data_IF_770517584910
#
_entry.id   IF_770517584910
#
_cell.length_a   1.000
_cell.length_b   1.000
_cell.length_c   1.000
_cell.angle_alpha   90.00
_cell.angle_beta   90.00
_cell.angle_gamma   90.00
#
_symmetry.space_group_name_H-M   'P 1'
#
loop_
_entity.id
_entity.type
_entity.pdbx_description
1 polymer ?
#
# COMPACT_ATOMS: atom_id res chain seq x y z
N UNK A 1 1.13 15.86 9.71
CA UNK A 1 0.99 17.14 10.83
C UNK A 1 -0.25 17.75 9.79
N UNK A 2 -1.43 18.41 10.09
CA UNK A 2 -2.55 18.77 9.64
C UNK A 2 -3.26 20.11 10.33
N UNK A 3 -2.98 21.34 9.94
CA UNK A 3 -3.92 22.62 10.48
C UNK A 3 -5.29 21.98 10.12
N UNK A 4 -6.21 22.59 11.03
CA UNK A 4 -7.50 22.31 10.91
C UNK A 4 -8.30 23.76 11.13
N UNK A 5 -9.20 24.79 10.45
CA UNK A 5 -9.52 25.85 10.65
C UNK A 5 -11.06 25.56 10.52
N UNK A 6 -11.32 25.80 12.38
CA UNK A 6 -13.07 25.57 12.44
C UNK A 6 -13.42 26.62 12.21
N UNK A 7 -13.45 27.41 11.53
CA UNK A 7 -14.06 28.93 11.21
C UNK A 7 -14.84 28.25 9.58
N UNK A 8 -13.53 28.11 8.93
CA UNK A 8 -13.31 28.02 7.55
C UNK A 8 -13.69 26.40 6.96
N UNK A 9 -13.94 25.71 8.12
CA UNK A 9 -13.76 24.34 7.63
C UNK A 9 -12.84 23.80 6.60
N UNK A 10 -11.85 24.21 6.51
CA UNK A 10 -10.65 23.79 5.91
C UNK A 10 -9.00 23.46 6.00
N UNK A 11 -8.62 22.22 5.91
CA UNK A 11 -7.57 21.66 5.94
C UNK A 11 -6.26 21.70 5.14
N UNK A 12 -5.31 22.43 5.68
CA UNK A 12 -3.90 22.13 5.36
C UNK A 12 -3.25 21.46 6.17
N UNK A 13 -2.29 20.54 4.87
CA UNK A 13 -1.14 19.99 5.50
C UNK A 13 0.31 20.78 5.27
N UNK A 14 0.57 20.54 6.90
CA UNK A 14 1.53 21.24 7.38
C UNK A 14 2.88 21.07 6.94
N UNK A 15 2.98 19.65 6.09
CA UNK A 15 4.19 19.54 6.01
C UNK A 15 4.75 19.81 4.87
N UNK A 16 3.73 20.05 3.67
CA UNK A 16 3.66 20.77 1.85
C UNK A 16 3.56 22.30 2.16
N UNK A 17 2.86 22.96 3.22
CA UNK A 17 2.49 24.15 2.94
C UNK A 17 3.29 24.76 4.50
N UNK A 18 4.17 26.10 4.15
CA UNK A 18 4.98 26.79 5.52
C UNK A 18 4.36 27.98 6.09
N UNK A 19 3.19 28.55 5.67
CA UNK A 19 2.32 29.09 6.52
C UNK A 19 0.33 29.05 6.11
N UNK A 20 0.05 29.71 7.02
CA UNK A 20 -1.35 29.92 6.38
C UNK A 20 -2.05 31.09 6.72
N UNK A 21 -1.94 31.91 5.89
CA UNK A 21 -2.82 33.38 6.04
C UNK A 21 -4.42 33.44 6.14
N UNK A 22 -5.05 33.84 7.20
CA UNK A 22 -6.23 34.57 7.26
C UNK A 22 -6.69 35.98 7.53
N UNK A 23 -7.78 36.41 7.63
CA UNK A 23 -8.41 37.28 8.06
C UNK A 23 -9.55 37.09 9.07
N UNK A 24 -9.37 37.49 10.02
CA UNK A 24 -10.71 37.98 10.93
C UNK A 24 -10.84 39.27 11.72
N UNK A 25 -11.96 39.33 12.09
CA UNK A 25 -12.14 40.49 13.46
C UNK A 25 -12.33 40.24 14.68
N UNK A 26 -12.91 38.75 14.65
CA UNK A 26 -12.76 37.60 16.05
C UNK A 26 -11.94 36.65 16.19
N UNK A 27 -11.58 36.33 17.52
CA UNK A 27 -11.25 35.17 17.72
C UNK A 27 -11.40 34.02 17.17
N UNK A 28 -10.27 33.08 16.42
CA UNK A 28 -10.49 32.27 16.05
C UNK A 28 -9.78 30.76 16.57
N UNK A 29 -10.17 29.85 15.98
CA UNK A 29 -10.06 28.72 17.00
C UNK A 29 -9.29 27.72 15.39
N UNK A 30 -8.10 27.25 15.58
CA UNK A 30 -7.00 25.95 14.80
C UNK A 30 -6.62 25.08 15.71
N UNK A 31 -7.20 24.03 14.99
CA UNK A 31 -7.07 22.76 15.53
C UNK A 31 -5.60 22.32 14.95
N UNK A 32 -4.56 21.91 15.51
CA UNK A 32 -3.22 21.35 14.70
C UNK A 32 -4.01 19.76 15.15
N UNK A 33 -3.75 19.16 14.39
CA UNK A 33 -3.76 17.36 14.15
C UNK A 33 -2.37 17.26 13.88
N UNK A 34 -1.32 16.16 15.17
CA UNK A 34 -0.64 15.63 14.66
C UNK A 34 -0.86 14.43 15.29
N UNK A 35 -1.31 13.78 14.06
CA UNK A 35 -0.85 11.94 13.83
C UNK A 35 0.71 11.71 13.76
N UNK A 36 0.81 11.54 15.12
CA UNK A 36 2.11 10.63 15.64
C UNK A 36 2.09 9.53 15.02
N UNK A 37 2.89 9.01 14.03
CA UNK A 37 3.59 7.88 13.73
C UNK A 37 3.50 7.23 14.69
N UNK A 38 2.51 6.19 15.24
CA UNK A 38 3.14 5.76 16.62
C UNK A 38 4.30 4.29 15.96
N UNK A 39 5.21 4.35 17.01
CA UNK A 39 6.81 3.62 16.62
C UNK A 39 6.51 1.85 16.31
N UNK A 40 5.28 1.82 15.92
CA UNK A 40 5.35 0.57 14.77
C UNK A 40 5.77 0.91 13.60
N UNK A 41 7.32 0.27 13.43
CA UNK A 41 8.15 0.02 12.44
C UNK A 41 6.94 -0.65 11.32
N UNK A 42 6.52 0.01 10.02
CA UNK A 42 5.89 -0.64 9.14
C UNK A 42 6.37 -2.22 8.96
N UNK A 43 5.95 -3.18 9.00
CA UNK A 43 6.18 -4.45 8.35
C UNK A 43 5.13 -5.31 7.85
N UNK A 44 5.69 -6.11 6.69
CA UNK A 44 4.83 -6.58 6.27
C UNK A 44 5.57 -8.27 6.52
N UNK A 45 4.59 -9.26 6.92
CA UNK A 45 4.64 -10.49 7.20
C UNK A 45 3.85 -11.24 6.95
N UNK A 46 3.95 -12.84 6.91
CA UNK A 46 2.85 -13.87 6.79
C UNK A 46 2.51 -13.94 5.16
N UNK A 47 4.18 -13.97 4.19
CA UNK A 47 3.22 -13.79 2.63
C UNK A 47 3.16 -14.91 2.66
N UNK A 48 2.07 -15.81 1.99
CA UNK A 48 1.44 -16.53 1.60
C UNK A 48 0.66 -16.81 0.14
N UNK A 49 1.25 -17.19 -0.97
CA UNK A 49 0.53 -17.68 -2.09
C UNK A 49 0.36 -19.16 -2.43
N UNK A 50 -1.00 -18.98 -3.16
CA UNK A 50 -2.02 -19.93 -3.36
C UNK A 50 -2.71 -20.16 -4.35
N UNK A 51 -2.60 -20.96 -5.07
CA UNK A 51 -2.94 -20.87 -6.50
C UNK A 51 -4.57 -21.72 -6.27
N UNK A 52 -5.62 -21.18 -6.28
CA UNK A 52 -6.92 -21.39 -5.99
C UNK A 52 -7.27 -22.32 -7.49
N UNK A 53 -8.59 -22.68 -7.22
CA UNK A 53 -9.19 -24.38 -8.20
C UNK A 53 -9.94 -23.39 -9.29
N UNK A 54 -9.80 -22.04 -9.65
CA UNK A 54 -10.49 -21.27 -10.50
C UNK A 54 -9.26 -20.48 -11.41
N UNK A 55 -8.00 -21.09 -11.24
CA UNK A 55 -6.94 -20.29 -12.28
C UNK A 55 -6.49 -19.36 -11.78
N UNK A 56 -6.72 -18.63 -10.55
CA UNK A 56 -5.95 -17.69 -9.63
C UNK A 56 -5.43 -17.90 -8.93
N UNK A 57 -4.38 -16.66 -8.61
CA UNK A 57 -3.34 -17.00 -7.63
C UNK A 57 -3.76 -16.28 -6.23
N UNK A 58 -3.84 -16.48 -5.01
CA UNK A 58 -4.57 -15.57 -3.89
C UNK A 58 -2.96 -15.54 -2.99
N UNK A 59 -3.04 -14.40 -2.83
CA UNK A 59 -1.75 -13.93 -2.27
C UNK A 59 -2.26 -12.80 -1.00
N UNK A 60 -2.05 -13.78 0.44
CA UNK A 60 -2.56 -13.41 1.48
C UNK A 60 -0.58 -12.80 1.84
N UNK A 61 -1.22 -11.35 3.02
CA UNK A 61 0.15 -11.11 3.90
C UNK A 61 -0.34 -10.03 4.86
N UNK A 62 0.17 -10.04 6.25
CA UNK A 62 -0.11 -9.19 6.77
C UNK A 62 0.52 -7.67 7.23
N UNK A 63 -0.17 -6.55 7.15
CA UNK A 63 0.52 -5.12 7.79
C UNK A 63 0.85 -4.92 8.84
N UNK A 64 1.57 -4.53 9.42
CA UNK A 64 1.50 -4.29 11.11
C UNK A 64 0.76 -2.28 11.43
N UNK A 65 0.48 -1.95 10.55
CA UNK A 65 0.13 -0.53 10.10
C UNK A 65 -0.45 -0.14 8.57
N UNK A 66 -1.58 0.70 8.56
CA UNK A 66 -1.78 1.31 7.50
C UNK A 66 -0.72 1.65 6.37
N UNK A 67 -0.78 1.18 5.12
CA UNK A 67 0.04 1.23 4.10
C UNK A 67 -0.54 1.07 2.82
N UNK A 68 -0.07 2.25 1.49
CA UNK A 68 -0.43 1.90 0.63
C UNK A 68 0.95 0.84 -0.54
N UNK A 69 -0.16 0.05 -0.72
CA UNK A 69 0.40 -1.42 -0.99
C UNK A 69 0.62 -1.74 -2.83
N UNK A 70 1.48 -2.68 -3.18
CA UNK A 70 1.60 -2.68 -4.62
C UNK A 70 2.06 -3.67 -4.47
N UNK A 71 1.74 -4.87 -5.38
CA UNK A 71 2.49 -6.17 -5.63
C UNK A 71 2.46 -6.65 -6.50
N UNK A 72 3.73 -6.53 -7.47
CA UNK A 72 4.65 -6.95 -8.49
C UNK A 72 4.85 -8.24 -8.07
N UNK A 73 4.48 -9.01 -9.44
CA UNK A 73 4.66 -10.37 -10.49
C UNK A 73 5.67 -10.42 -11.41
N UNK A 74 6.75 -11.08 -10.70
CA UNK A 74 8.21 -10.85 -11.42
C UNK A 74 8.27 -12.36 -12.15
N UNK A 75 9.27 -13.13 -12.93
CA UNK A 75 9.66 -14.25 -13.37
C UNK A 75 10.96 -14.27 -12.38
N UNK A 76 11.14 -15.74 -12.53
CA UNK A 76 13.06 -15.91 -12.09
C UNK A 76 14.01 -15.35 -12.74
N UNK A 77 13.58 -14.38 -13.77
CA UNK A 77 14.54 -13.86 -14.36
C UNK A 77 14.62 -12.24 -14.08
N UNK A 78 13.67 -12.11 -13.08
CA UNK A 78 13.28 -10.80 -12.77
C UNK A 78 12.59 -9.97 -13.61
N UNK A 79 12.11 -10.35 -14.86
CA UNK A 79 10.93 -9.48 -15.60
C UNK A 79 9.83 -9.54 -14.70
N UNK A 80 9.20 -8.64 -15.14
CA UNK A 80 7.74 -7.76 -14.06
C UNK A 80 6.85 -8.26 -15.49
N UNK A 81 6.08 -9.05 -15.09
CA UNK A 81 5.05 -9.85 -15.47
C UNK A 81 3.90 -9.14 -15.08
N UNK A 82 3.48 -8.69 -13.92
CA UNK A 82 1.74 -7.96 -13.76
C UNK A 82 2.33 -7.35 -12.86
N UNK A 83 1.62 -5.95 -12.45
CA UNK A 83 1.70 -4.80 -11.27
C UNK A 83 0.05 -5.21 -10.87
N UNK A 84 -0.02 -5.40 -9.38
CA UNK A 84 -1.78 -5.22 -9.34
C UNK A 84 -1.82 -4.48 -7.86
N UNK A 85 -2.04 -3.05 -8.22
CA UNK A 85 -2.48 -2.04 -7.37
C UNK A 85 -3.39 -2.35 -6.31
N UNK A 86 -2.89 -2.63 -4.67
CA UNK A 86 -3.93 -2.49 -4.19
C UNK A 86 -4.67 -1.25 -3.44
N UNK A 87 -3.89 -0.35 -3.70
CA UNK A 87 -4.02 1.08 -2.75
C UNK A 87 -3.91 1.19 -1.72
N UNK A 88 -4.55 1.94 -0.86
CA UNK A 88 -4.50 2.03 0.54
C UNK A 88 -5.11 1.11 1.52
N UNK A 89 -4.11 -0.36 2.28
CA UNK A 89 -4.59 -0.95 2.66
C UNK A 89 -4.49 -0.80 4.27
N UNK A 90 -5.32 -1.13 5.04
CA UNK A 90 -5.73 -1.20 6.71
C UNK A 90 -4.66 -2.20 7.29
N UNK A 91 -4.11 -2.16 8.55
CA UNK A 91 -3.06 -2.91 9.29
C UNK A 91 -4.12 -4.00 9.10
N UNK A 92 -3.45 -5.28 9.86
CA UNK A 92 -4.05 -6.58 9.63
C UNK A 92 -3.96 -7.42 8.26
N UNK A 93 -4.48 -8.56 8.40
CA UNK A 93 -4.66 -9.76 6.84
C UNK A 93 -5.41 -8.75 5.52
N UNK A 94 -4.41 -8.97 4.89
CA UNK A 94 -5.05 -8.46 3.68
C UNK A 94 -4.81 -9.50 2.20
N UNK A 95 -5.67 -9.54 1.26
CA UNK A 95 -5.25 -10.70 0.08
C UNK A 95 -5.74 -10.04 -1.36
N UNK A 96 -3.85 -10.20 -2.00
CA UNK A 96 -3.91 -10.00 -3.33
C UNK A 96 -4.91 -11.31 -4.11
N UNK A 97 -5.05 -10.75 -5.40
CA UNK A 97 -5.72 -11.79 -5.86
C UNK A 97 -4.68 -11.25 -7.36
N UNK A 98 -4.31 -12.20 -8.43
CA UNK A 98 -3.56 -12.30 -9.32
C UNK A 98 -3.87 -13.36 -9.98
N UNK A 99 -4.77 -13.12 -11.39
CA UNK A 99 -5.63 -13.72 -12.62
C UNK A 99 -4.67 -14.73 -13.36
N UNK A 100 -3.25 -14.50 -13.09
CA UNK A 100 -2.21 -15.58 -13.78
C UNK A 100 -2.33 -15.09 -14.73
N UNK A 101 -2.27 -13.47 -15.36
CA UNK A 101 -2.08 -13.24 -16.88
C UNK A 101 -0.91 -11.76 -16.66
N UNK A 102 -0.42 -11.65 -17.62
CA UNK A 102 0.65 -10.81 -17.40
C UNK A 102 0.06 -9.22 -18.20
N UNK A 103 0.32 -7.94 -18.48
CA UNK A 103 0.13 -7.18 -18.59
C UNK A 103 -0.92 -6.83 -19.75
N UNK A 104 -0.21 -7.52 -20.79
CA UNK A 104 -0.71 -8.07 -22.30
C UNK A 104 -2.05 -8.95 -22.40
N UNK A 105 -2.76 -9.34 -20.77
CA UNK A 105 -3.52 -10.07 -20.89
C UNK A 105 -3.69 -11.99 -21.04
N UNK A 106 -3.05 -11.90 -21.56
CA UNK A 106 -2.12 -13.30 -21.67
C UNK A 106 -1.43 -13.95 -20.39
N UNK A 107 -2.46 -15.47 -20.52
CA UNK A 107 -1.88 -16.36 -19.85
C UNK A 107 -0.26 -16.66 -19.55
N UNK A 108 -0.05 -16.92 -17.62
CA UNK A 108 1.79 -17.39 -18.28
C UNK A 108 1.76 -18.62 -18.07
N UNK A 109 2.70 -18.98 -18.44
CA UNK A 109 3.04 -20.48 -18.31
C UNK A 109 2.95 -20.73 -16.77
N UNK A 110 3.23 -22.53 -16.62
CA UNK A 110 3.18 -22.72 -15.52
C UNK A 110 4.84 -22.97 -14.78
N UNK A 111 5.29 -22.27 -13.99
CA UNK A 111 6.56 -22.44 -13.37
C UNK A 111 6.78 -21.33 -12.36
N UNK A 112 8.12 -21.31 -11.69
CA UNK A 112 8.17 -19.99 -10.63
C UNK A 112 7.95 -18.48 -10.18
N UNK A 113 7.47 -17.74 -9.85
CA UNK A 113 7.26 -16.66 -9.86
C UNK A 113 7.55 -15.59 -8.29
N UNK A 114 7.81 -14.53 -8.64
CA UNK A 114 8.45 -13.94 -7.55
C UNK A 114 7.49 -12.72 -7.33
N UNK A 115 6.37 -12.25 -6.35
CA UNK A 115 5.56 -11.71 -5.66
C UNK A 115 6.17 -11.13 -4.63
N UNK A 116 6.59 -9.89 -4.82
CA UNK A 116 7.09 -8.62 -4.31
C UNK A 116 6.04 -7.77 -3.90
N UNK A 117 5.51 -7.56 -2.74
CA UNK A 117 4.76 -6.55 -1.99
C UNK A 117 5.42 -5.68 -1.69
N UNK A 118 5.39 -4.22 -2.09
CA UNK A 118 6.04 -3.19 -1.61
C UNK A 118 4.57 -2.38 -0.84
N UNK A 119 4.84 -1.77 0.34
CA UNK A 119 4.27 -1.26 1.15
C UNK A 119 4.81 0.09 1.58
N UNK A 120 3.96 0.92 1.57
CA UNK A 120 4.24 2.67 1.77
C UNK A 120 3.81 3.77 2.67
N UNK A 121 4.23 4.12 3.63
CA UNK A 121 3.27 4.79 4.99
C UNK A 121 3.03 5.81 4.26
N UNK A 122 2.52 6.97 4.62
CA UNK A 122 2.58 8.88 4.26
C UNK A 122 4.09 9.00 5.15
N UNK A 123 4.30 8.50 6.16
CA UNK A 123 5.92 8.67 6.44
C UNK A 123 6.60 9.11 5.92
N UNK A 124 6.80 8.13 4.55
CA UNK A 124 7.64 7.64 3.50
C UNK A 124 8.28 6.46 3.82
N UNK A 125 7.91 5.86 5.00
CA UNK A 125 8.84 4.49 5.26
C UNK A 125 8.48 3.59 4.29
N UNK A 126 9.17 2.95 3.37
CA UNK A 126 9.18 2.03 2.63
C UNK A 126 9.52 0.31 3.16
N UNK A 127 8.57 -0.70 3.20
CA UNK A 127 9.23 -2.01 3.08
C UNK A 127 8.44 -2.98 2.26
N UNK A 128 9.11 -3.75 1.94
CA UNK A 128 8.92 -4.82 0.79
C UNK A 128 9.13 -6.10 1.49
N UNK A 129 8.14 -7.03 0.74
CA UNK A 129 8.39 -8.26 1.23
C UNK A 129 8.72 -9.24 -0.12
N UNK A 130 9.39 -10.19 0.06
CA UNK A 130 8.94 -11.01 -1.39
C UNK A 130 8.99 -12.44 -0.92
N UNK A 131 7.60 -13.34 -1.64
CA UNK A 131 7.19 -14.49 -1.32
C UNK A 131 7.52 -15.14 -2.95
N UNK A 132 7.64 -16.55 -2.87
CA UNK A 132 7.32 -17.43 -4.45
C UNK A 132 6.61 -17.77 -4.62
N UNK A 133 5.96 -17.90 -5.73
CA UNK A 133 4.60 -18.22 -6.38
C UNK A 133 4.42 -19.34 -7.33
N UNK A 134 4.36 -20.54 -7.30
CA UNK A 134 4.39 -21.65 -8.00
C UNK A 134 2.89 -21.33 -8.73
N UNK A 135 2.86 -21.16 -10.38
CA UNK A 135 2.05 -21.74 -10.76
C UNK A 135 2.24 -22.97 -11.59
N UNK A 136 1.33 -23.90 -11.26
CA UNK A 136 0.63 -25.15 -12.07
C UNK A 136 -0.43 -25.09 -13.00
N UNK A 137 -0.49 -25.66 -13.53
CA UNK A 137 -1.92 -26.36 -14.72
C UNK A 137 -2.15 -27.65 -14.11
#
# INVERSE_FOLDING_TARGET
MRLYDQAAGKSVNLRTVHGYEYTDTASRYFRIEVKQAAGKTLTVGGVSTQQANGGQMAISYTLSADAAVDVQVRNISGRLIRSIPCGECSAGINLATWDLRNASGAMVPSGMYLCTITCRTEDGTQVSAISTARVSR
#
